data_IF_321084601616
#
_entry.id   IF_321084601616
#
_cell.length_a   1.000
_cell.length_b   1.000
_cell.length_c   1.000
_cell.angle_alpha   90.00
_cell.angle_beta   90.00
_cell.angle_gamma   90.00
#
_symmetry.space_group_name_H-M   'P 1'
#
loop_
_entity.id
_entity.type
_entity.pdbx_description
1 polymer ?
#
# COMPACT_ATOMS: atom_id res chain seq x y z
N UNK A 1 -2.76 7.03 14.76
CA UNK A 1 -1.45 6.39 14.65
C UNK A 1 -1.72 5.15 13.91
N UNK A 2 -2.48 4.19 14.00
CA UNK A 2 -2.63 3.08 12.92
C UNK A 2 -2.68 3.32 11.57
N UNK A 3 -2.92 4.60 10.75
CA UNK A 3 -2.78 4.86 9.96
C UNK A 3 -1.42 5.20 9.18
N UNK A 4 -0.75 6.11 10.57
CA UNK A 4 0.55 6.33 9.88
C UNK A 4 2.18 5.73 10.42
N UNK A 5 1.41 4.35 10.88
CA UNK A 5 2.56 2.91 11.74
C UNK A 5 2.26 1.69 10.79
N UNK A 6 1.29 1.45 10.67
CA UNK A 6 0.57 0.12 10.04
C UNK A 6 1.16 -0.12 8.45
N UNK A 7 0.90 1.01 7.82
CA UNK A 7 0.82 1.16 6.09
C UNK A 7 2.66 1.38 6.25
N UNK A 8 3.29 1.53 7.13
CA UNK A 8 4.73 1.24 6.80
C UNK A 8 5.72 0.39 7.25
N UNK A 9 5.13 -0.66 7.69
CA UNK A 9 5.25 -1.95 8.67
C UNK A 9 6.27 -2.94 6.85
N UNK A 10 7.37 -3.43 7.16
CA UNK A 10 8.13 -3.24 8.17
C UNK A 10 9.24 -1.99 8.54
N UNK A 11 9.00 -1.12 8.32
CA UNK A 11 9.78 0.22 8.06
C UNK A 11 11.17 0.24 7.23
N UNK A 12 11.32 -0.94 5.80
CA UNK A 12 12.29 -0.99 5.16
C UNK A 12 12.62 -0.37 3.81
N UNK A 13 11.30 0.37 3.82
CA UNK A 13 11.70 1.18 2.54
C UNK A 13 11.59 2.60 2.72
N UNK A 14 12.50 3.27 1.80
CA UNK A 14 13.36 4.80 2.09
C UNK A 14 12.80 5.51 0.76
N UNK A 15 12.16 6.69 0.84
CA UNK A 15 11.07 7.29 -0.13
C UNK A 15 12.43 7.66 -1.36
N UNK A 16 13.56 8.15 -0.88
CA UNK A 16 14.45 8.74 -1.49
C UNK A 16 15.47 7.47 -2.60
N UNK A 17 15.36 6.12 -1.90
CA UNK A 17 15.35 4.82 -2.51
C UNK A 17 14.68 4.63 -3.42
N UNK A 18 13.53 4.44 -3.14
CA UNK A 18 12.48 3.59 -4.36
C UNK A 18 11.08 3.61 -3.37
N UNK A 19 10.23 4.82 -3.86
CA UNK A 19 9.49 5.16 -3.65
C UNK A 19 8.17 3.92 -3.55
N UNK A 20 8.24 3.22 -4.50
CA UNK A 20 7.25 1.98 -4.72
C UNK A 20 7.33 0.53 -3.48
N UNK A 21 8.46 0.90 -2.19
CA UNK A 21 8.73 0.40 -1.01
C UNK A 21 8.24 0.48 0.35
N UNK A 22 7.86 1.90 0.06
CA UNK A 22 8.04 2.65 1.03
C UNK A 22 6.40 3.01 2.03
N UNK A 23 5.82 1.68 1.78
CA UNK A 23 4.20 1.86 2.43
C UNK A 23 3.32 0.69 1.86
N UNK A 24 2.65 -0.16 2.20
CA UNK A 24 1.86 -0.77 2.17
C UNK A 24 0.42 -0.39 1.42
N UNK A 25 -0.10 -1.65 0.32
CA UNK A 25 -0.75 -1.30 -0.44
C UNK A 25 -2.07 -2.85 0.00
N UNK A 26 -3.57 -2.11 0.79
CA UNK A 26 -4.28 -3.43 1.53
C UNK A 26 -5.72 -3.89 0.24
N UNK A 27 -5.26 -4.66 -0.06
CA UNK A 27 -6.41 -5.34 -1.61
C UNK A 27 -6.92 -6.21 -0.99
N UNK A 28 -7.94 -6.16 -1.97
CA UNK A 28 -8.67 -7.54 -1.99
C UNK A 28 -10.43 -7.95 -0.89
N UNK A 29 -10.70 -6.47 -0.67
CA UNK A 29 -12.04 -6.38 0.02
C UNK A 29 -12.04 -4.99 0.11
N UNK A 30 -11.67 -4.30 -1.18
CA UNK A 30 -12.07 -2.32 -1.02
C UNK A 30 -12.84 -1.94 -0.98
N UNK A 31 -14.60 -2.77 -1.25
CA UNK A 31 -16.10 -2.38 -0.99
C UNK A 31 -15.53 -1.69 0.28
N UNK A 32 -15.38 -2.32 1.28
CA UNK A 32 -15.51 -2.49 2.71
C UNK A 32 -14.39 -1.24 3.39
N UNK A 33 -12.98 -1.73 2.89
CA UNK A 33 -11.75 -1.58 3.29
C UNK A 33 -11.43 0.07 3.30
N UNK A 34 -11.75 0.76 1.87
CA UNK A 34 -11.85 1.42 1.52
C UNK A 34 -12.75 2.83 2.06
N UNK A 35 -13.89 2.57 2.50
CA UNK A 35 -14.85 3.45 3.37
C UNK A 35 -13.79 3.27 5.06
N UNK A 36 -14.02 1.85 5.15
CA UNK A 36 -13.48 2.56 7.23
C UNK A 36 -11.93 2.76 7.38
N UNK A 37 -11.13 2.69 6.32
CA UNK A 37 -9.90 3.35 6.16
C UNK A 37 -9.40 4.73 5.50
N UNK A 38 -10.86 5.07 5.22
CA UNK A 38 -10.78 6.46 4.62
C UNK A 38 -10.04 6.56 3.28
N UNK A 39 -10.11 5.48 2.25
CA UNK A 39 -8.86 5.40 1.06
C UNK A 39 -7.06 5.19 2.09
N UNK A 40 -7.20 4.67 3.22
CA UNK A 40 -5.81 4.74 3.67
C UNK A 40 -5.42 2.76 3.07
N UNK A 41 -6.22 2.25 2.84
CA UNK A 41 -5.96 0.76 1.75
C UNK A 41 -5.10 1.15 1.02
N UNK A 42 -5.09 2.52 0.11
CA UNK A 42 -4.04 3.05 -0.82
C UNK A 42 -3.21 3.71 -0.69
N UNK A 43 -2.32 3.22 0.48
CA UNK A 43 -1.34 4.29 1.33
C UNK A 43 -0.04 4.65 0.07
N UNK A 44 0.82 3.75 -0.34
CA UNK A 44 1.29 3.15 -1.44
C UNK A 44 1.23 4.46 -2.69
N UNK A 45 -0.34 4.56 -3.29
CA UNK A 45 -0.26 5.83 -4.16
C UNK A 45 -0.63 6.65 -4.05
N UNK A 46 -0.40 7.25 -2.30
CA UNK A 46 -0.60 8.19 -2.18
C UNK A 46 0.82 8.81 -1.72
N UNK A 47 2.05 8.11 -1.59
CA UNK A 47 3.49 8.32 -1.99
C UNK A 47 4.04 8.27 -3.11
N UNK A 48 3.52 7.83 -4.08
CA UNK A 48 3.65 7.63 -5.00
C UNK A 48 3.12 8.91 -5.94
N UNK A 49 1.89 9.15 -5.39
CA UNK A 49 1.12 10.74 -5.81
C UNK A 49 0.54 11.43 -4.98
N UNK A 50 1.41 12.27 -4.15
CA UNK A 50 0.78 13.05 -3.03
C UNK A 50 -0.10 13.94 -3.60
N UNK A 51 -0.07 14.56 -4.70
CA UNK A 51 -1.12 15.58 -5.52
C UNK A 51 -2.27 14.73 -5.92
N UNK A 52 -2.27 13.52 -5.61
CA UNK A 52 -3.65 13.17 -6.59
C UNK A 52 -4.77 13.33 -4.90
N UNK A 53 -6.52 13.54 -4.99
CA UNK A 53 -6.49 13.43 -4.47
C UNK A 53 -7.37 12.33 -3.60
N UNK A 54 -7.82 11.76 -2.53
CA UNK A 54 -7.71 10.61 -2.13
C UNK A 54 -8.48 9.81 -2.71
N UNK A 55 -10.14 9.83 -2.95
CA UNK A 55 -11.02 9.42 -3.99
C UNK A 55 -10.81 9.33 -5.57
N UNK A 56 -9.94 9.26 -6.00
CA UNK A 56 -8.92 9.13 -7.20
C UNK A 56 -7.92 7.88 -6.96
N UNK A 57 -7.15 7.66 -6.04
CA UNK A 57 -6.20 6.57 -5.80
C UNK A 57 -6.34 5.28 -6.65
N UNK A 58 -7.47 4.99 -6.24
CA UNK A 58 -8.10 3.68 -7.16
C UNK A 58 -8.01 3.56 -8.86
N UNK A 59 -8.39 4.95 -9.23
CA UNK A 59 -8.23 5.01 -10.59
C UNK A 59 -6.68 5.44 -11.32
N UNK A 60 -5.65 6.13 -10.62
CA UNK A 60 -4.33 6.23 -10.25
C UNK A 60 -3.55 4.74 -10.57
N UNK A 61 -4.04 3.87 -9.62
CA UNK A 61 -3.62 2.45 -9.72
C UNK A 61 -4.10 1.73 -10.89
N UNK A 62 -5.18 1.74 -11.26
CA UNK A 62 -5.96 1.27 -12.58
C UNK A 62 -4.91 1.64 -13.59
N UNK A 63 -4.61 3.00 -13.93
CA UNK A 63 -4.50 3.30 -14.58
C UNK A 63 -2.66 3.12 -15.63
N UNK A 64 -1.99 2.43 -14.45
CA UNK A 64 -0.68 2.30 -14.36
C UNK A 64 -0.15 0.72 -13.54
N UNK A 65 -1.59 -0.08 -13.59
CA UNK A 65 -1.35 -1.30 -13.07
C UNK A 65 -0.31 -1.95 -12.80
N UNK A 66 0.10 -2.64 -14.74
CA UNK A 66 1.21 -3.13 -15.02
C UNK A 66 2.62 -2.39 -14.23
N UNK A 67 2.49 -1.65 -14.18
CA UNK A 67 4.13 -0.97 -13.89
C UNK A 67 4.14 -1.22 -12.06
N UNK A 68 3.14 -0.98 -11.60
CA UNK A 68 2.83 -0.77 -9.91
C UNK A 68 2.77 -1.92 -9.67
N UNK A 69 2.13 -3.18 -10.28
CA UNK A 69 2.77 -4.78 -9.94
C UNK A 69 4.14 -4.96 -10.25
N UNK A 70 4.66 -4.79 -11.25
CA UNK A 70 6.07 -4.91 -11.50
C UNK A 70 6.96 -4.45 -10.51
N UNK A 71 6.57 -3.50 -9.90
CA UNK A 71 7.63 -2.79 -9.26
C UNK A 71 7.14 -2.49 -7.74
N UNK A 72 5.85 -2.37 -7.16
CA UNK A 72 5.35 -2.65 -5.85
C UNK A 72 4.34 -3.80 -5.50
N UNK A 73 4.85 -4.88 -6.39
CA UNK A 73 3.76 -5.84 -6.25
C UNK A 73 4.65 -6.86 -4.46
N UNK A 74 5.78 -6.69 -4.50
CA UNK A 74 6.02 -7.07 -2.64
C UNK A 74 5.26 -6.32 -1.75
N UNK A 75 4.82 -4.81 -2.00
CA UNK A 75 4.10 -4.14 -1.17
C UNK A 75 2.68 -4.48 -1.24
N UNK A 76 1.95 -5.08 -2.14
CA UNK A 76 0.37 -5.66 -1.83
C UNK A 76 0.76 -6.49 -0.70
N UNK A 77 -0.44 -6.30 0.10
CA UNK A 77 -1.12 -7.10 0.97
C UNK A 77 -2.49 -7.02 0.70
N UNK A 78 -2.91 -8.62 1.83
CA UNK A 78 -3.94 -8.99 1.69
C UNK A 78 -5.03 -8.03 2.69
N UNK A 79 -6.62 -8.26 2.84
CA UNK A 79 -7.08 -7.36 3.28
C UNK A 79 -7.00 -7.13 4.97
N UNK A 80 -6.75 -8.34 5.52
CA UNK A 80 -6.32 -8.42 6.77
C UNK A 80 -4.83 -8.52 7.61
N UNK A 81 -3.77 -8.49 6.48
CA UNK A 81 -2.41 -9.08 6.58
C UNK A 81 -2.01 -8.06 7.33
N UNK A 82 -0.84 -8.47 8.27
CA UNK A 82 0.03 -7.41 8.84
C UNK A 82 0.65 -7.16 7.98
N UNK A 83 1.93 -7.54 7.42
CA UNK A 83 2.53 -7.53 6.69
C UNK A 83 3.09 -8.09 4.95
N UNK A 84 3.68 -8.09 4.28
CA UNK A 84 4.37 -8.80 3.03
C UNK A 84 4.61 -10.39 3.63
N UNK A 85 4.06 -11.30 2.62
CA UNK A 85 4.08 -12.78 3.39
C UNK A 85 5.15 -13.46 3.30
N UNK A 86 6.36 -12.76 2.52
CA UNK A 86 7.66 -13.10 2.05
C UNK A 86 8.45 -12.39 3.39
N UNK A 87 7.97 -12.23 4.26
CA UNK A 87 9.02 -11.87 5.26
C UNK A 87 9.56 -12.35 6.24
N UNK A 88 10.78 -12.72 6.82
CA UNK A 88 11.62 -13.64 7.30
C UNK A 88 11.20 -13.83 9.01
N UNK A 89 9.74 -13.13 9.26
CA UNK A 89 9.23 -13.44 10.58
C UNK A 89 7.93 -13.81 10.65
N UNK A 90 7.48 -14.64 9.44
CA UNK A 90 5.93 -14.90 9.21
C UNK A 90 5.50 -16.21 9.41
N UNK A 91 6.65 -16.72 9.98
CA UNK A 91 6.74 -18.24 10.24
C UNK A 91 7.15 -18.85 11.66
N UNK A 92 5.64 -18.69 12.57
CA UNK A 92 5.86 -18.68 13.86
C UNK A 92 4.17 -18.99 14.32
#
# INVERSE_FOLDING_TARGET
>A
MVFMVLPHYPHTGRQDVDPNTTSLMRMGKEWLLTPILMYQNYHLVHHLYPTVPFYRYGKVWKAREAYHRKHSGSMIIGPFDLGPKDQPGDAA
#
